data_IF_434262165340
#
_entry.id   IF_434262165340
#
_cell.length_a   1.000
_cell.length_b   1.000
_cell.length_c   1.000
_cell.angle_alpha   90.00
_cell.angle_beta   90.00
_cell.angle_gamma   90.00
#
_symmetry.space_group_name_H-M   'P 1'
#
loop_
_entity.id
_entity.type
_entity.pdbx_description
1 polymer ?
#
# COMPACT_ATOMS: atom_id res chain seq x y z
N UNK A 1 35.47 -15.72 11.78
CA UNK A 1 35.10 -14.72 10.90
C UNK A 1 34.62 -15.25 9.27
N UNK A 2 33.71 -15.27 9.24
CA UNK A 2 33.15 -15.52 7.72
C UNK A 2 31.65 -15.60 7.23
N UNK A 3 30.96 -14.21 7.39
CA UNK A 3 29.67 -14.13 7.35
C UNK A 3 29.34 -14.89 5.94
N UNK A 4 28.30 -15.90 5.78
CA UNK A 4 27.39 -16.42 4.96
C UNK A 4 26.42 -15.28 5.09
N UNK A 5 26.70 -14.06 3.97
CA UNK A 5 25.55 -13.47 3.23
C UNK A 5 25.24 -14.43 2.10
N UNK A 6 23.67 -14.61 2.21
CA UNK A 6 23.25 -14.44 0.84
C UNK A 6 22.27 -13.14 0.77
N UNK A 7 22.77 -12.25 -0.45
CA UNK A 7 21.12 -11.86 -0.76
C UNK A 7 20.76 -12.62 -1.28
N UNK A 8 19.16 -13.12 -0.96
CA UNK A 8 18.37 -13.93 -1.79
C UNK A 8 18.17 -12.56 -3.20
N UNK A 9 17.83 -13.45 -4.14
CA UNK A 9 18.03 -12.90 -5.32
C UNK A 9 16.79 -12.28 -5.67
N UNK A 10 17.45 -10.54 -5.83
CA UNK A 10 16.55 -9.73 -6.39
C UNK A 10 16.56 -10.64 -8.36
N UNK A 11 14.99 -11.13 -8.46
CA UNK A 11 15.01 -11.67 -9.49
C UNK A 11 15.27 -10.41 -10.43
N UNK A 12 16.51 -10.24 -11.41
CA UNK A 12 16.96 -9.38 -12.55
C UNK A 12 16.61 -10.13 -13.53
N UNK A 13 15.35 -9.41 -14.05
CA UNK A 13 15.05 -9.83 -15.02
C UNK A 13 14.26 -10.47 -15.23
N UNK A 14 12.46 -10.18 -14.70
CA UNK A 14 11.43 -10.40 -15.05
C UNK A 14 11.88 -9.44 -16.13
N UNK A 15 11.12 -9.46 -17.59
CA UNK A 15 11.29 -8.34 -18.37
C UNK A 15 10.22 -7.68 -17.95
N UNK A 16 10.02 -6.41 -18.12
CA UNK A 16 9.34 -5.67 -17.72
C UNK A 16 8.36 -5.67 -19.16
N UNK A 17 7.79 -6.61 -19.66
CA UNK A 17 6.75 -6.00 -20.53
C UNK A 17 5.97 -4.91 -20.51
N UNK A 18 6.53 -3.92 -21.30
CA UNK A 18 5.83 -2.76 -21.63
C UNK A 18 4.60 -2.58 -22.07
N UNK A 19 3.50 -3.75 -21.50
CA UNK A 19 2.09 -3.71 -21.33
C UNK A 19 1.66 -2.90 -20.33
N UNK A 20 1.31 -1.58 -20.62
CA UNK A 20 0.37 -0.49 -20.08
C UNK A 20 -0.34 -1.19 -19.33
N UNK A 21 -0.31 -1.12 -17.80
CA UNK A 21 -1.17 -1.86 -16.64
C UNK A 21 -2.20 -0.69 -16.34
N UNK A 22 -3.44 -1.02 -17.19
CA UNK A 22 -4.68 -0.46 -16.76
C UNK A 22 -4.89 -0.75 -15.31
N UNK A 23 -5.52 0.40 -14.40
CA UNK A 23 -6.06 -0.19 -12.92
C UNK A 23 -7.23 0.00 -13.57
N UNK A 24 -8.17 -0.69 -12.20
CA UNK A 24 -9.21 -0.80 -12.51
C UNK A 24 -9.89 0.68 -12.18
N UNK A 25 -11.54 1.05 -12.08
CA UNK A 25 -11.73 2.54 -11.81
C UNK A 25 -11.62 2.53 -10.47
N UNK A 26 -12.09 1.85 -9.81
CA UNK A 26 -12.31 1.55 -8.11
C UNK A 26 -10.85 1.63 -7.63
N UNK A 27 -9.67 1.40 -8.01
CA UNK A 27 -8.53 1.45 -7.47
C UNK A 27 -8.41 3.07 -8.07
N UNK A 28 -8.02 3.32 -8.67
CA UNK A 28 -8.21 4.69 -9.46
C UNK A 28 -8.69 5.80 -8.17
N UNK A 29 -9.91 5.28 -8.10
CA UNK A 29 -10.73 6.58 -7.14
C UNK A 29 -9.94 6.20 -5.72
N UNK A 30 -9.76 4.66 -4.98
CA UNK A 30 -9.39 4.79 -4.23
C UNK A 30 -8.05 5.57 -4.12
N UNK A 31 -7.17 5.30 -5.12
CA UNK A 31 -5.90 6.06 -5.12
C UNK A 31 -5.90 7.87 -4.99
N UNK A 32 -6.61 8.47 -6.05
CA UNK A 32 -6.96 9.43 -5.72
C UNK A 32 -7.44 10.06 -4.63
N UNK A 33 -8.69 9.09 -3.52
CA UNK A 33 -8.96 9.26 -2.34
C UNK A 33 -7.98 9.66 -1.61
N UNK A 34 -6.80 8.50 -1.48
CA UNK A 34 -6.02 8.56 -0.62
C UNK A 34 -4.67 9.53 -0.84
N UNK A 35 -4.01 10.10 -1.48
CA UNK A 35 -3.98 11.04 -2.17
C UNK A 35 -4.42 12.62 -1.73
N UNK A 36 -6.17 12.12 -2.27
CA UNK A 36 -6.58 13.82 -1.45
C UNK A 36 -6.57 13.81 0.25
N UNK A 37 -6.71 13.06 0.91
CA UNK A 37 -6.21 12.80 2.43
C UNK A 37 -4.53 13.33 2.58
N UNK A 38 -3.68 12.69 1.78
CA UNK A 38 -2.48 13.33 2.00
C UNK A 38 -1.87 14.67 1.73
N UNK A 39 -2.91 14.66 0.56
CA UNK A 39 -2.42 16.39 0.39
C UNK A 39 -2.92 17.23 1.66
N UNK A 40 -4.32 17.13 2.15
CA UNK A 40 -4.57 17.62 3.58
C UNK A 40 -3.95 17.81 4.58
N UNK A 41 -2.97 16.83 4.42
CA UNK A 41 -1.73 16.21 5.72
C UNK A 41 -0.77 17.30 5.53
N UNK A 42 -0.70 18.22 4.69
CA UNK A 42 0.39 18.86 4.22
C UNK A 42 1.99 18.71 4.17
N UNK A 43 1.85 17.10 3.84
CA UNK A 43 2.95 16.39 3.34
C UNK A 43 3.61 17.13 2.34
N UNK A 44 4.96 17.87 2.22
CA UNK A 44 6.01 18.44 1.12
C UNK A 44 6.44 17.44 -0.22
N UNK A 45 6.72 15.78 0.54
CA UNK A 45 6.72 14.87 -0.67
C UNK A 45 5.45 13.52 -0.25
N UNK A 46 4.83 13.12 -1.17
CA UNK A 46 3.83 12.08 -0.93
C UNK A 46 5.30 10.75 -1.08
N UNK A 47 5.48 10.24 -0.55
CA UNK A 47 6.45 7.83 -0.57
C UNK A 47 5.48 7.25 -0.76
N UNK A 48 5.33 6.22 -1.44
CA UNK A 48 4.67 4.77 -0.81
C UNK A 48 4.61 4.94 0.02
N UNK A 49 5.55 5.07 1.77
CA UNK A 49 4.84 4.91 3.03
C UNK A 49 4.12 5.85 3.18
N UNK A 50 3.85 6.82 2.76
CA UNK A 50 3.17 8.22 3.05
C UNK A 50 1.54 7.79 3.04
N UNK A 51 1.92 7.02 1.57
CA UNK A 51 -0.23 6.33 0.34
C UNK A 51 -0.34 5.49 1.70
N UNK A 52 0.51 4.23 1.91
CA UNK A 52 0.47 3.14 3.02
C UNK A 52 -0.02 3.29 4.04
N UNK A 53 0.56 4.64 4.89
CA UNK A 53 -0.11 4.90 6.22
C UNK A 53 -1.25 5.73 5.84
N UNK A 54 -1.72 6.63 4.95
CA UNK A 54 -3.16 6.94 4.79
C UNK A 54 -3.99 6.05 4.23
N UNK A 55 -3.94 4.89 3.65
CA UNK A 55 -4.51 3.94 2.75
C UNK A 55 -4.92 3.09 4.00
N UNK A 56 -3.56 2.74 5.22
CA UNK A 56 -4.01 1.95 6.27
C UNK A 56 -5.19 2.30 7.14
N UNK A 57 -4.74 3.77 7.45
CA UNK A 57 -5.92 4.99 8.52
C UNK A 57 -6.96 4.89 7.79
N UNK A 58 -7.49 4.55 6.25
CA UNK A 58 -8.90 4.55 5.80
C UNK A 58 -9.34 3.68 6.42
N UNK A 59 -10.67 3.86 6.70
CA UNK A 59 -11.82 3.01 6.90
C UNK A 59 -12.38 2.31 5.53
N UNK A 60 -11.26 1.70 4.45
CA UNK A 60 -12.16 0.85 3.30
C UNK A 60 -11.05 -0.64 3.21
N UNK A 61 -11.67 -1.49 2.64
CA UNK A 61 -11.58 -2.50 2.70
C UNK A 61 -10.22 -2.69 2.53
N UNK A 62 -9.52 -1.94 1.65
CA UNK A 62 -8.03 -1.78 0.99
C UNK A 62 -7.15 -1.92 2.26
N UNK A 63 -7.29 -1.04 2.76
CA UNK A 63 -6.50 -0.42 4.04
C UNK A 63 -6.85 -1.67 5.59
N UNK A 64 -7.95 -2.37 5.60
CA UNK A 64 -8.23 -3.34 6.04
C UNK A 64 -7.28 -4.70 6.09
N UNK A 65 -7.17 -4.90 4.52
CA UNK A 65 -6.34 -5.80 3.91
C UNK A 65 -4.90 -6.21 4.03
N UNK A 66 -4.72 -4.37 3.99
CA UNK A 66 -3.08 -3.95 4.12
C UNK A 66 -2.34 -4.06 5.72
N UNK A 67 -3.23 -3.87 6.31
CA UNK A 67 -3.30 -4.21 8.37
C UNK A 67 -4.01 -4.72 8.96
N UNK A 68 -3.99 -5.74 8.49
CA UNK A 68 -4.76 -7.26 8.96
C UNK A 68 -4.43 -7.29 10.51
N UNK A 69 -5.61 -6.95 11.54
CA UNK A 69 -5.05 -7.02 12.96
C UNK A 69 -5.17 -5.48 13.04
N UNK A 70 -5.45 -4.48 12.93
CA UNK A 70 -5.20 -2.83 13.23
C UNK A 70 -6.72 -2.55 13.24
N UNK A 71 -7.62 -2.53 12.47
CA UNK A 71 -8.72 -2.47 12.70
C UNK A 71 -10.02 -3.31 11.71
N UNK A 72 -10.39 -3.23 13.11
CA UNK A 72 -12.09 -3.79 13.37
C UNK A 72 -12.09 -4.35 14.85
N UNK A 73 -12.94 -3.91 15.84
CA UNK A 73 -13.37 -3.86 16.99
C UNK A 73 -14.46 -5.34 16.78
N UNK A 74 -14.13 -6.29 16.63
CA UNK A 74 -14.93 -7.66 16.68
C UNK A 74 -16.23 -7.18 17.45
N UNK A 75 -17.07 -6.59 16.80
CA UNK A 75 -18.52 -6.33 17.68
C UNK A 75 -18.99 -8.09 18.17
N UNK A 76 -18.34 -8.64 19.14
CA UNK A 76 -19.24 -9.44 20.12
C UNK A 76 -20.89 -9.55 19.99
N UNK A 77 -21.38 -10.00 19.32
CA UNK A 77 -22.83 -10.20 19.15
C UNK A 77 -23.04 -11.28 19.95
N UNK A 78 -23.37 -10.83 20.95
CA UNK A 78 -24.01 -11.40 22.75
C UNK A 78 -25.81 -11.86 22.03
#
# INVERSE_FOLDING_TARGET
MGQRWTPGAHAEGAAVDGATTEWEPDVMDLLVETLCRAVKSELSALGADTLLGELALGDTDAGAAITPGCGRPVRSAA
#
